data_IF_623640970166
#
_entry.id   IF_623640970166
#
_cell.length_a   1.000
_cell.length_b   1.000
_cell.length_c   1.000
_cell.angle_alpha   90.00
_cell.angle_beta   90.00
_cell.angle_gamma   90.00
#
_symmetry.space_group_name_H-M   'P 1'
#
loop_
_entity.id
_entity.type
_entity.pdbx_description
1 polymer ?
#
# COMPACT_ATOMS: atom_id res chain seq x y z
N UNK A 1 -2.53 31.28 -2.86
CA UNK A 1 -3.32 30.85 -1.76
C UNK A 1 -4.90 30.60 -2.17
N UNK A 2 -5.10 31.32 -1.77
CA UNK A 2 -6.75 31.72 -1.49
C UNK A 2 -7.17 30.75 -3.37
N UNK A 3 -7.04 32.04 -4.03
CA UNK A 3 -7.28 31.58 -5.24
C UNK A 3 -7.39 30.11 -5.85
N UNK A 4 -6.08 29.75 -5.36
CA UNK A 4 -5.53 28.38 -6.11
C UNK A 4 -6.13 27.12 -5.33
N UNK A 5 -6.58 27.28 -4.29
CA UNK A 5 -7.65 26.12 -3.66
C UNK A 5 -9.02 26.12 -3.99
N UNK A 6 -9.38 27.61 -4.16
CA UNK A 6 -10.62 27.72 -4.59
C UNK A 6 -10.52 26.72 -6.26
N UNK A 7 -10.02 27.01 -7.09
CA UNK A 7 -9.24 26.44 -8.26
C UNK A 7 -10.00 24.76 -7.92
N UNK A 8 -8.34 24.40 -7.35
CA UNK A 8 -8.61 22.68 -6.67
C UNK A 8 -9.95 22.30 -7.02
N UNK A 9 -10.70 22.95 -5.70
CA UNK A 9 -12.03 22.80 -5.52
C UNK A 9 -13.28 22.46 -6.93
N UNK A 10 -12.96 23.39 -7.65
CA UNK A 10 -14.03 23.66 -8.74
C UNK A 10 -13.14 22.34 -10.15
N UNK A 11 -11.94 22.40 -9.95
CA UNK A 11 -11.48 20.71 -11.29
C UNK A 11 -11.83 19.54 -10.50
N UNK A 12 -11.99 20.04 -9.41
CA UNK A 12 -11.79 17.93 -9.23
C UNK A 12 -12.91 17.83 -7.63
N UNK A 13 -13.90 16.76 -7.74
CA UNK A 13 -14.77 16.37 -6.54
C UNK A 13 -14.11 15.09 -5.80
N UNK A 14 -13.05 14.46 -6.08
CA UNK A 14 -12.41 13.59 -5.27
C UNK A 14 -11.57 14.31 -4.02
N UNK A 15 -12.02 13.52 -2.84
CA UNK A 15 -11.61 14.21 -1.55
C UNK A 15 -9.68 13.84 -1.45
N UNK A 16 -9.36 13.30 -1.99
CA UNK A 16 -8.09 12.67 -2.45
C UNK A 16 -6.91 14.00 -3.04
N UNK A 17 -7.50 14.08 -4.38
CA UNK A 17 -7.08 15.02 -5.21
C UNK A 17 -6.82 16.37 -4.46
N UNK A 18 -7.91 16.79 -3.91
CA UNK A 18 -8.39 17.85 -2.86
C UNK A 18 -7.32 18.06 -2.09
N UNK A 19 -7.13 17.26 -0.95
CA UNK A 19 -5.66 16.74 0.09
C UNK A 19 -5.05 17.10 -0.04
N UNK A 20 -4.25 16.20 -1.39
CA UNK A 20 -2.84 16.28 -1.89
C UNK A 20 -2.43 17.42 -2.59
N UNK A 21 -3.17 18.46 -3.60
CA UNK A 21 -3.13 19.90 -3.54
C UNK A 21 -3.08 20.95 -2.33
N UNK A 22 -3.87 20.68 -1.39
CA UNK A 22 -3.83 21.41 -0.26
C UNK A 22 -2.77 20.94 0.68
N UNK A 23 -1.84 20.13 0.33
CA UNK A 23 -0.63 19.69 1.15
C UNK A 23 0.71 19.94 0.70
N UNK A 24 0.27 20.21 -0.53
CA UNK A 24 1.34 21.49 -1.30
C UNK A 24 1.56 22.37 -1.15
N UNK A 25 0.22 22.65 -1.44
CA UNK A 25 0.30 24.20 -1.59
C UNK A 25 0.38 24.90 0.02
N UNK A 26 0.29 24.20 1.29
CA UNK A 26 0.58 24.76 2.27
C UNK A 26 1.64 24.19 2.70
N UNK A 27 2.20 23.61 2.35
CA UNK A 27 3.50 22.35 2.44
C UNK A 27 3.37 21.76 3.87
N UNK A 28 4.21 20.72 4.70
CA UNK A 28 3.66 19.71 5.69
C UNK A 28 3.88 20.59 7.15
N UNK A 29 3.73 21.85 7.05
CA UNK A 29 3.65 22.45 8.28
C UNK A 29 2.65 21.91 9.27
N UNK A 30 3.26 22.10 10.14
CA UNK A 30 2.26 21.92 11.78
C UNK A 30 0.81 21.02 11.73
N UNK A 31 0.93 19.96 10.97
CA UNK A 31 0.26 18.84 10.92
C UNK A 31 -0.75 17.85 12.02
N UNK A 32 -0.09 18.65 13.48
CA UNK A 32 0.04 18.08 14.31
C UNK A 32 -0.96 19.11 15.81
N UNK A 33 -1.24 20.44 14.16
CA UNK A 33 -1.37 21.72 15.92
C UNK A 33 -1.12 22.05 16.83
N UNK A 34 -0.04 21.80 17.17
CA UNK A 34 0.86 22.45 18.50
C UNK A 34 2.35 21.89 18.37
N UNK A 35 2.99 23.44 18.70
CA UNK A 35 4.96 23.46 19.26
C UNK A 35 4.20 22.82 20.32
N UNK A 36 4.61 21.57 20.91
CA UNK A 36 4.68 21.30 22.21
C UNK A 36 6.11 21.11 22.70
N UNK A 37 6.39 22.55 23.32
CA UNK A 37 7.56 22.41 23.57
C UNK A 37 7.65 21.33 24.77
N UNK A 38 8.62 20.14 24.08
CA UNK A 38 8.84 19.09 25.46
C UNK A 38 8.72 17.60 24.96
N UNK A 39 8.08 17.57 23.62
CA UNK A 39 8.33 16.26 23.34
C UNK A 39 9.41 16.15 22.10
N UNK A 40 10.24 15.01 22.01
CA UNK A 40 11.38 14.77 21.21
C UNK A 40 10.75 15.21 19.79
N UNK A 41 10.88 15.48 18.92
CA UNK A 41 10.75 15.83 17.55
C UNK A 41 10.94 14.40 17.00
N UNK A 42 9.38 14.01 16.62
CA UNK A 42 9.29 12.75 15.87
C UNK A 42 9.75 13.26 14.61
N UNK A 43 10.63 12.48 14.22
CA UNK A 43 11.13 12.77 12.95
C UNK A 43 9.92 11.82 11.55
N UNK A 44 8.84 12.66 12.05
CA UNK A 44 7.82 12.09 11.03
C UNK A 44 8.31 11.92 9.38
N UNK A 45 8.72 10.81 9.34
CA UNK A 45 8.95 10.84 7.69
C UNK A 45 8.36 11.75 6.85
N UNK A 46 9.06 12.87 5.95
CA UNK A 46 8.42 13.71 5.29
C UNK A 46 7.71 13.20 3.81
N UNK A 47 6.47 12.99 4.02
CA UNK A 47 5.64 11.95 3.09
C UNK A 47 5.97 12.29 1.87
N UNK A 48 6.67 13.36 1.64
CA UNK A 48 6.77 14.03 0.05
C UNK A 48 7.99 13.73 -0.12
N UNK A 49 9.51 14.08 0.48
CA UNK A 49 10.58 13.29 0.46
C UNK A 49 10.70 11.55 0.48
N UNK A 50 9.42 11.17 1.15
CA UNK A 50 9.65 9.48 1.14
C UNK A 50 7.99 9.14 0.28
N UNK A 51 8.03 10.19 -0.74
CA UNK A 51 7.01 9.23 -1.45
C UNK A 51 7.08 7.71 -2.18
N UNK A 52 8.52 8.88 -3.15
CA UNK A 52 9.21 7.19 -3.87
C UNK A 52 9.66 6.13 -2.78
N UNK A 53 9.72 6.27 -1.79
CA UNK A 53 10.13 4.98 -0.80
C UNK A 53 8.96 4.11 -0.30
N UNK A 54 8.20 4.97 -0.19
CA UNK A 54 6.95 4.10 0.21
C UNK A 54 6.15 3.64 -1.25
N UNK A 55 6.17 4.45 -2.51
CA UNK A 55 5.74 3.54 -3.60
C UNK A 55 6.66 2.15 -3.88
N UNK A 56 8.14 2.62 -3.51
CA UNK A 56 8.84 0.94 -3.76
C UNK A 56 8.64 -0.10 -2.52
N UNK A 57 8.16 0.67 -1.66
CA UNK A 57 8.07 -0.46 -0.26
C UNK A 57 6.47 -1.28 -1.13
N UNK A 58 5.61 -0.74 -1.32
CA UNK A 58 4.41 -1.50 -1.78
C UNK A 58 4.45 -2.45 -3.01
N UNK A 59 5.62 -1.77 -3.63
CA UNK A 59 5.95 -3.02 -5.23
C UNK A 59 6.54 -4.14 -4.43
N UNK A 60 7.62 -3.95 -3.48
CA UNK A 60 8.32 -4.88 -2.45
C UNK A 60 7.62 -6.00 -1.96
N UNK A 61 6.53 -5.50 -1.01
CA UNK A 61 5.58 -6.37 -0.94
C UNK A 61 5.09 -7.10 -1.68
N UNK A 62 4.27 -6.33 -2.86
CA UNK A 62 3.23 -7.17 -4.27
C UNK A 62 4.12 -7.93 -4.57
N UNK A 63 5.30 -7.68 -4.71
CA UNK A 63 5.87 -8.63 -5.21
C UNK A 63 6.40 -10.22 -4.60
N UNK A 64 6.70 -9.80 -3.07
CA UNK A 64 7.17 -11.10 -2.18
C UNK A 64 5.35 -11.63 -2.29
N UNK A 65 4.53 -11.20 -2.00
CA UNK A 65 2.97 -11.70 -1.52
C UNK A 65 3.02 -12.34 -3.02
N UNK A 66 2.91 -12.16 -4.33
CA UNK A 66 2.62 -12.71 -5.61
C UNK A 66 3.53 -13.90 -5.50
N UNK A 67 4.76 -14.21 -5.46
CA UNK A 67 5.47 -14.97 -4.84
C UNK A 67 4.89 -16.04 -3.92
N UNK A 68 4.87 -15.28 -2.62
CA UNK A 68 4.20 -16.61 -1.57
C UNK A 68 2.93 -17.17 -1.85
N UNK A 69 2.03 -16.38 -2.57
CA UNK A 69 0.63 -17.13 -3.15
C UNK A 69 0.71 -18.18 -3.99
N UNK A 70 2.05 -17.89 -4.81
CA UNK A 70 2.02 -19.08 -6.14
C UNK A 70 2.95 -20.71 -5.32
N UNK A 71 3.64 -20.16 -4.24
CA UNK A 71 4.35 -20.99 -3.47
C UNK A 71 2.51 -21.62 -2.53
N UNK A 72 2.03 -21.39 -2.22
CA UNK A 72 1.18 -21.57 -1.10
C UNK A 72 -0.36 -22.37 -1.91
N UNK A 73 -0.13 -21.82 -2.91
CA UNK A 73 -1.08 -22.15 -4.25
C UNK A 73 -0.43 -23.99 -4.84
N UNK A 74 0.94 -24.17 -5.08
CA UNK A 74 1.64 -25.42 -5.09
C UNK A 74 1.36 -26.70 -4.07
N UNK A 75 1.42 -26.08 -2.74
CA UNK A 75 1.98 -26.81 -1.91
C UNK A 75 0.23 -27.82 -1.63
N UNK A 76 -0.62 -26.92 -1.79
CA UNK A 76 -2.34 -27.18 -1.59
C UNK A 76 -2.55 -28.45 -3.06
N UNK A 77 -2.13 -28.00 -3.85
CA UNK A 77 -2.10 -28.71 -4.97
C UNK A 77 -1.89 -29.89 -5.16
N UNK A 78 -0.23 -30.25 -4.58
CA UNK A 78 0.18 -31.34 -3.64
C UNK A 78 -0.27 -32.19 -2.72
N UNK A 79 -0.79 -31.61 -1.15
CA UNK A 79 -1.59 -31.76 -0.73
C UNK A 79 -2.81 -32.74 -0.71
N UNK A 80 -3.27 -32.14 -1.86
CA UNK A 80 -4.89 -32.52 -1.74
C UNK A 80 -4.52 -34.00 -3.50
N UNK A 81 -3.54 -33.68 -4.16
CA UNK A 81 -3.38 -34.82 -4.74
C UNK A 81 -2.99 -36.14 -3.91
N UNK A 82 -2.07 -36.16 -2.88
CA UNK A 82 -1.52 -37.19 -1.89
C UNK A 82 -3.70 -37.22 -0.99
N UNK A 83 -3.81 -36.53 -0.45
CA UNK A 83 -4.82 -37.01 -0.09
C UNK A 83 -6.46 -37.95 -1.00
N UNK A 84 -6.21 -37.36 -2.59
CA UNK A 84 -7.02 -37.89 -3.39
C UNK A 84 -6.78 -39.52 -3.25
N UNK A 85 -5.42 -39.87 -3.73
CA UNK A 85 -4.61 -40.93 -3.60
C UNK A 85 -4.99 -42.09 -2.71
N UNK A 86 -4.98 -41.29 -1.62
CA UNK A 86 -5.36 -42.30 0.04
C UNK A 86 -6.94 -42.36 0.01
N UNK A 87 -7.54 -41.99 -0.69
CA UNK A 87 -9.04 -41.85 -0.63
C UNK A 87 -9.23 -42.61 -1.63
N UNK A 88 -8.61 -43.17 -2.76
CA UNK A 88 -8.38 -44.44 -3.82
C UNK A 88 -9.30 -43.33 -4.71
N UNK A 89 -9.46 -41.99 -4.87
CA UNK A 89 -9.56 -41.22 -5.95
C UNK A 89 -8.82 -41.17 -7.45
N UNK A 90 -9.00 -41.55 -8.32
CA UNK A 90 -7.74 -41.38 -9.66
C UNK A 90 -7.69 -39.38 -9.53
N UNK A 91 -6.58 -39.54 -9.19
CA UNK A 91 -6.03 -37.67 -8.66
C UNK A 91 -6.13 -36.95 -10.53
N UNK A 92 -5.85 -35.89 -11.01
CA UNK A 92 -6.01 -35.18 -11.70
C UNK A 92 -4.40 -35.48 -11.92
N UNK A 93 -3.62 -35.52 -12.56
CA UNK A 93 -2.43 -34.99 -12.82
C UNK A 93 -2.03 -33.50 -12.49
N UNK A 94 -1.22 -33.38 -11.37
CA UNK A 94 -1.18 -31.93 -11.62
C UNK A 94 -0.17 -31.12 -12.36
N UNK A 95 0.25 -31.38 -13.52
CA UNK A 95 0.98 -31.72 -14.57
C UNK A 95 1.89 -30.31 -14.67
N UNK A 96 3.00 -30.56 -15.03
CA UNK A 96 4.55 -30.61 -14.94
C UNK A 96 4.93 -30.87 -16.53
#
# INVERSE_FOLDING_TARGET
MARERMRTLCHTNDGFEIAEADLELRGPGDFFGTRQHGLPEFRLANLYLDKELLVLSRQAVDMVLAELLEVTDREWEWLQFGMELSLGVAPEDPGL
#
